data_IF_666265839273
#
_entry.id   IF_666265839273
#
_cell.length_a   1.000
_cell.length_b   1.000
_cell.length_c   1.000
_cell.angle_alpha   90.00
_cell.angle_beta   90.00
_cell.angle_gamma   90.00
#
_symmetry.space_group_name_H-M   'P 1'
#
loop_
_entity.id
_entity.type
_entity.pdbx_description
1 polymer ?
#
# COMPACT_ATOMS: atom_id res chain seq x y z
N UNK A 1 -11.95 -57.33 63.46
CA UNK A 1 -12.50 -56.04 63.61
C UNK A 1 -12.14 -54.74 63.05
N UNK A 2 -10.67 -54.79 63.28
CA UNK A 2 -9.50 -53.56 63.06
C UNK A 2 -9.40 -53.26 61.46
N UNK A 3 -9.52 -54.64 60.56
CA UNK A 3 -8.97 -54.15 58.80
C UNK A 3 -10.44 -53.54 58.46
N UNK A 4 -11.38 -54.01 58.49
CA UNK A 4 -12.48 -53.19 57.47
C UNK A 4 -12.54 -51.63 58.23
N UNK A 5 -12.29 -51.37 59.15
CA UNK A 5 -12.33 -49.80 59.62
C UNK A 5 -11.33 -49.23 58.53
N UNK A 6 -10.13 -49.94 58.30
CA UNK A 6 -8.92 -49.19 57.69
C UNK A 6 -9.00 -49.25 56.59
N UNK A 7 -9.80 -50.47 55.83
CA UNK A 7 -10.46 -50.38 54.56
C UNK A 7 -11.60 -49.25 53.94
N UNK A 8 -12.40 -48.64 55.40
CA UNK A 8 -13.29 -47.66 55.16
C UNK A 8 -12.47 -46.08 54.84
N UNK A 9 -10.89 -46.05 56.03
CA UNK A 9 -10.77 -45.26 55.79
C UNK A 9 -9.87 -45.14 54.61
N UNK A 10 -9.53 -45.98 53.89
CA UNK A 10 -8.37 -46.09 52.76
C UNK A 10 -9.51 -45.10 51.88
N UNK A 11 -11.41 -45.92 51.70
CA UNK A 11 -12.09 -45.40 50.68
C UNK A 11 -12.06 -44.09 50.61
N UNK A 12 -12.32 -43.54 51.99
CA UNK A 12 -12.75 -42.32 52.05
C UNK A 12 -11.51 -41.33 51.70
N UNK A 13 -10.06 -41.66 52.13
CA UNK A 13 -9.29 -40.91 51.73
C UNK A 13 -8.87 -40.77 49.70
N UNK A 14 -9.39 -42.27 49.52
CA UNK A 14 -9.35 -42.44 47.78
C UNK A 14 -10.43 -41.13 47.45
N UNK A 15 -11.58 -41.31 48.32
CA UNK A 15 -12.42 -40.25 47.39
C UNK A 15 -12.47 -38.95 47.25
N UNK A 16 -11.52 -38.43 48.47
CA UNK A 16 -11.26 -37.42 48.82
C UNK A 16 -10.09 -36.76 48.10
N UNK A 17 -8.94 -37.79 47.68
CA UNK A 17 -8.04 -37.85 46.54
C UNK A 17 -8.38 -37.12 45.14
N UNK A 18 -9.23 -38.55 44.62
CA UNK A 18 -9.94 -38.22 43.84
C UNK A 18 -10.73 -36.68 43.20
N UNK A 19 -11.94 -36.82 44.09
CA UNK A 19 -12.56 -35.18 44.43
C UNK A 19 -11.64 -33.91 44.39
N UNK A 20 -10.79 -34.14 44.71
CA UNK A 20 -9.51 -32.45 44.52
C UNK A 20 -8.95 -33.20 43.78
N UNK A 21 -8.85 -33.96 43.16
CA UNK A 21 -7.25 -34.20 41.83
C UNK A 21 -8.55 -33.39 40.64
N UNK A 22 -9.82 -33.72 40.53
CA UNK A 22 -10.67 -33.61 39.77
C UNK A 22 -11.02 -32.19 39.84
N UNK A 23 -11.50 -31.56 40.98
CA UNK A 23 -11.15 -29.85 41.36
C UNK A 23 -10.15 -29.49 40.64
N UNK A 24 -8.82 -29.53 40.75
CA UNK A 24 -7.99 -29.11 40.54
C UNK A 24 -7.40 -29.33 38.58
N UNK A 25 -7.78 -30.59 38.26
CA UNK A 25 -7.88 -30.63 36.66
C UNK A 25 -9.00 -29.67 36.24
N UNK A 26 -10.10 -29.94 36.77
CA UNK A 26 -11.63 -28.18 36.37
C UNK A 26 -10.73 -27.09 36.47
N UNK A 27 -10.16 -26.96 37.43
CA UNK A 27 -9.82 -25.02 37.33
C UNK A 27 -8.72 -25.08 36.54
N UNK A 28 -8.26 -25.97 36.29
CA UNK A 28 -6.53 -25.47 35.23
C UNK A 28 -7.10 -25.45 33.86
N UNK A 29 -8.34 -26.55 33.35
CA UNK A 29 -8.58 -27.05 31.84
C UNK A 29 -9.92 -25.37 32.07
N UNK A 30 -10.69 -25.65 32.68
CA UNK A 30 -12.01 -24.84 32.30
C UNK A 30 -11.21 -23.11 32.45
N UNK A 31 -11.01 -22.59 33.28
CA UNK A 31 -10.48 -21.65 33.68
C UNK A 31 -9.15 -20.57 33.40
N UNK A 32 -8.21 -21.70 33.83
CA UNK A 32 -6.93 -21.30 34.56
C UNK A 32 -6.18 -20.97 32.74
N UNK A 33 -6.11 -22.41 32.19
CA UNK A 33 -5.65 -22.02 30.10
C UNK A 33 -6.19 -21.03 29.67
N UNK A 34 -7.79 -21.28 29.41
CA UNK A 34 -8.36 -20.42 28.54
C UNK A 34 -8.37 -18.66 29.01
N UNK A 35 -8.22 -18.35 30.25
CA UNK A 35 -8.54 -16.88 30.69
C UNK A 35 -6.61 -16.31 30.66
N UNK A 36 -5.64 -17.41 30.69
CA UNK A 36 -4.31 -16.91 29.87
C UNK A 36 -4.03 -17.11 28.39
N UNK A 37 -4.54 -17.68 27.73
CA UNK A 37 -4.41 -17.75 26.42
C UNK A 37 -5.57 -16.46 25.68
N UNK A 38 -6.56 -16.35 25.90
CA UNK A 38 -7.44 -15.57 25.51
C UNK A 38 -7.01 -13.79 26.30
N UNK A 39 -6.49 -13.97 27.25
CA UNK A 39 -5.94 -13.02 27.63
C UNK A 39 -4.67 -12.17 27.00
N UNK A 40 -3.59 -12.99 26.37
CA UNK A 40 -2.49 -13.07 26.06
C UNK A 40 -2.90 -12.71 24.39
N UNK A 41 -4.35 -13.52 23.98
CA UNK A 41 -3.98 -13.07 22.89
C UNK A 41 -5.14 -11.82 22.11
N UNK A 42 -5.51 -10.94 23.47
CA UNK A 42 -6.16 -10.33 23.40
C UNK A 42 -5.20 -9.09 22.97
N UNK A 43 -4.40 -8.85 24.17
CA UNK A 43 -3.05 -8.21 24.22
C UNK A 43 -2.37 -8.18 22.88
N UNK A 44 -1.89 -8.78 22.90
CA UNK A 44 -1.03 -9.31 21.29
C UNK A 44 -2.07 -9.01 20.25
N UNK A 45 -3.12 -9.22 20.44
CA UNK A 45 -3.80 -8.94 19.10
C UNK A 45 -4.16 -7.70 18.96
N UNK A 46 -4.24 -6.84 20.02
CA UNK A 46 -4.75 -5.76 20.05
C UNK A 46 -3.46 -4.82 19.75
N UNK A 47 -2.60 -5.04 20.37
CA UNK A 47 -1.49 -4.21 19.68
C UNK A 47 -0.96 -4.92 18.13
N UNK A 48 -1.19 -5.73 17.83
CA UNK A 48 -1.04 -6.19 16.27
C UNK A 48 -1.36 -5.00 14.95
N UNK A 49 -3.01 -5.33 15.52
CA UNK A 49 -4.13 -4.61 15.01
C UNK A 49 -3.54 -3.15 14.82
N UNK A 50 -3.45 -2.44 16.02
CA UNK A 50 -2.46 -1.30 15.82
C UNK A 50 -1.32 -1.12 15.17
N UNK A 51 -0.67 -2.11 15.09
CA UNK A 51 0.53 -1.66 14.39
C UNK A 51 0.15 -1.76 12.96
N UNK A 52 -0.81 -2.84 12.29
CA UNK A 52 -1.45 -2.88 11.37
C UNK A 52 -1.78 -1.84 10.93
N UNK A 53 -2.66 -0.86 11.19
CA UNK A 53 -3.46 0.42 10.96
C UNK A 53 -2.76 1.26 10.36
N UNK A 54 -1.36 1.61 11.78
CA UNK A 54 -0.24 2.59 10.89
C UNK A 54 0.89 2.21 9.76
N UNK A 55 1.12 0.90 9.88
CA UNK A 55 1.15 0.46 8.53
C UNK A 55 0.75 0.79 6.87
N UNK A 56 -0.68 0.42 7.02
CA UNK A 56 -1.01 0.43 6.21
C UNK A 56 -1.57 1.68 6.11
N UNK A 57 -1.98 2.68 7.27
CA UNK A 57 -1.89 4.40 7.01
C UNK A 57 -0.46 5.06 6.24
N UNK A 58 0.72 4.22 6.66
CA UNK A 58 2.21 5.03 6.21
C UNK A 58 2.27 3.92 4.48
N UNK A 59 2.09 2.92 4.04
CA UNK A 59 2.03 2.91 3.12
C UNK A 59 0.91 3.26 2.07
N UNK A 60 -0.01 3.95 2.49
CA UNK A 60 -1.13 4.63 2.14
C UNK A 60 -0.44 5.97 1.46
N UNK A 61 0.26 6.76 2.67
CA UNK A 61 1.25 8.12 2.72
C UNK A 61 1.90 7.97 1.77
N UNK A 62 2.66 7.18 1.43
CA UNK A 62 4.07 6.81 0.34
C UNK A 62 3.29 6.34 -1.33
N UNK A 63 2.61 5.84 -0.84
CA UNK A 63 1.57 5.70 -2.14
C UNK A 63 1.06 7.00 -2.88
N UNK A 64 0.38 7.32 -1.99
CA UNK A 64 -0.45 9.31 -2.14
C UNK A 64 0.71 10.02 -2.62
N UNK A 65 1.86 9.74 -2.62
CA UNK A 65 2.82 10.63 -3.25
C UNK A 65 2.40 11.72 -4.64
N UNK A 66 2.36 12.93 -4.67
CA UNK A 66 1.51 12.95 -5.92
C UNK A 66 2.72 12.09 -7.20
N UNK A 67 2.38 11.80 -8.23
CA UNK A 67 3.04 11.20 -9.24
C UNK A 67 3.73 12.34 -10.31
N UNK A 68 5.22 12.87 -10.14
CA UNK A 68 5.71 13.86 -10.73
C UNK A 68 5.62 14.05 -11.88
N UNK A 69 4.50 14.69 -12.47
CA UNK A 69 4.00 15.12 -13.69
C UNK A 69 5.02 16.07 -14.54
N UNK A 70 5.66 16.02 -15.67
CA UNK A 70 6.60 16.85 -16.09
C UNK A 70 6.06 18.02 -15.88
N UNK A 71 6.84 19.36 -15.71
CA UNK A 71 6.55 20.49 -15.56
C UNK A 71 6.71 21.51 -16.52
N UNK A 72 7.52 20.73 -17.45
CA UNK A 72 7.56 21.95 -19.03
C UNK A 72 7.57 20.98 -20.02
N UNK A 73 6.82 21.53 -21.23
CA UNK A 73 6.12 20.60 -22.67
C UNK A 73 6.69 21.49 -23.04
N UNK A 74 7.41 20.99 -24.84
CA UNK A 74 7.98 21.42 -25.41
C UNK A 74 7.60 21.17 -26.81
N UNK A 75 7.43 21.94 -28.33
CA UNK A 75 6.63 21.70 -29.05
C UNK A 75 7.95 21.57 -30.27
N UNK A 76 7.94 20.74 -30.53
CA UNK A 76 9.04 20.05 -32.16
C UNK A 76 8.52 20.17 -32.84
N UNK A 77 9.29 20.47 -34.00
CA UNK A 77 8.12 21.08 -35.20
C UNK A 77 8.97 20.13 -36.54
N UNK A 78 8.64 19.34 -37.22
CA UNK A 78 8.91 18.56 -38.44
C UNK A 78 8.70 19.02 -39.76
N UNK A 79 9.51 19.31 -40.83
CA UNK A 79 9.44 19.48 -42.06
C UNK A 79 8.61 17.65 -42.73
N UNK A 80 8.06 18.31 -43.66
CA UNK A 80 7.37 17.14 -44.60
C UNK A 80 8.26 15.62 -44.61
N UNK A 81 9.91 15.61 -44.81
CA UNK A 81 10.56 14.93 -44.77
C UNK A 81 11.30 14.18 -43.51
N UNK A 82 10.10 14.53 -42.38
CA UNK A 82 10.59 14.63 -40.83
C UNK A 82 11.78 14.79 -40.14
N UNK A 83 12.26 15.84 -40.72
CA UNK A 83 13.76 16.55 -40.57
C UNK A 83 13.41 17.34 -39.09
N UNK A 84 13.86 17.99 -37.99
CA UNK A 84 13.50 19.14 -37.02
C UNK A 84 13.86 20.03 -37.96
N UNK A 85 12.62 21.12 -37.61
CA UNK A 85 13.03 22.36 -37.89
C UNK A 85 12.75 23.59 -36.88
N UNK A 86 12.91 24.89 -36.98
CA UNK A 86 12.68 25.91 -36.33
C UNK A 86 11.45 26.75 -37.56
N UNK A 87 10.34 27.23 -36.95
CA UNK A 87 9.42 28.22 -37.76
C UNK A 87 9.53 29.73 -36.85
N UNK A 88 10.30 30.75 -36.89
CA UNK A 88 10.69 31.81 -36.27
C UNK A 88 9.45 32.46 -36.18
N UNK A 89 9.36 33.05 -34.67
CA UNK A 89 8.14 33.27 -34.34
C UNK A 89 7.12 32.73 -33.52
N UNK A 90 7.36 31.33 -34.05
CA UNK A 90 6.32 30.55 -33.09
C UNK A 90 6.82 29.85 -31.50
N UNK A 91 6.09 30.33 -31.05
CA UNK A 91 6.51 29.55 -29.33
C UNK A 91 6.12 28.41 -28.72
N UNK A 92 7.16 28.05 -28.84
CA UNK A 92 7.55 26.09 -28.61
C UNK A 92 7.47 26.08 -27.03
N UNK A 93 7.85 26.38 -26.17
CA UNK A 93 8.48 26.01 -25.10
C UNK A 93 7.32 26.58 -23.84
N UNK A 94 6.63 25.58 -23.02
CA UNK A 94 4.81 25.47 -22.31
C UNK A 94 5.08 24.68 -21.34
N UNK A 95 4.38 25.33 -19.82
CA UNK A 95 4.55 25.01 -18.89
C UNK A 95 3.21 24.28 -18.34
N UNK A 96 2.01 24.02 -19.41
CA UNK A 96 0.99 23.22 -18.91
C UNK A 96 0.88 22.52 -20.61
N UNK A 97 0.26 21.35 -19.94
CA UNK A 97 -0.11 20.61 -21.39
C UNK A 97 -0.69 20.84 -21.88
N UNK A 98 -1.95 21.45 -21.62
CA UNK A 98 -3.25 21.26 -22.52
C UNK A 98 -2.88 22.88 -23.07
N UNK A 99 -2.35 23.71 -23.16
CA UNK A 99 -1.97 25.36 -23.48
C UNK A 99 -0.77 24.41 -24.72
N UNK A 100 0.33 23.75 -24.53
CA UNK A 100 0.76 23.17 -25.60
C UNK A 100 0.21 22.52 -26.42
N UNK A 101 -0.49 21.73 -26.37
CA UNK A 101 -1.92 21.27 -26.49
C UNK A 101 -2.90 22.37 -27.93
N UNK A 102 -2.98 23.19 -27.05
CA UNK A 102 -3.80 24.25 -28.05
C UNK A 102 -3.03 24.82 -28.99
N UNK A 103 -1.59 25.20 -28.90
CA UNK A 103 -1.06 26.18 -29.42
C UNK A 103 -0.71 25.01 -30.82
N UNK A 104 -0.54 23.79 -30.37
CA UNK A 104 -0.13 23.11 -31.68
C UNK A 104 -0.64 22.54 -32.56
N UNK A 105 -2.37 22.28 -32.15
CA UNK A 105 -3.23 22.35 -33.10
C UNK A 105 -3.65 23.60 -33.85
N UNK A 106 -3.87 24.53 -33.37
CA UNK A 106 -3.59 26.03 -34.21
C UNK A 106 -2.49 26.10 -35.23
N UNK A 107 -0.81 25.66 -34.68
CA UNK A 107 0.24 25.46 -35.61
C UNK A 107 -0.25 24.45 -36.93
N UNK A 108 -0.90 23.37 -36.39
CA UNK A 108 -0.98 22.39 -37.47
C UNK A 108 -2.04 22.65 -38.46
N UNK A 109 -3.40 23.90 -38.15
CA UNK A 109 -4.19 24.47 -39.00
C UNK A 109 -2.87 25.99 -39.98
N UNK A 110 -2.26 26.36 -39.25
CA UNK A 110 -1.44 27.86 -39.82
C UNK A 110 -0.75 26.69 -40.48
N UNK A 111 0.12 25.81 -40.39
CA UNK A 111 1.63 24.99 -41.18
C UNK A 111 0.85 23.56 -41.49
N UNK A 112 0.00 23.30 -42.04
CA UNK A 112 -0.67 21.83 -42.62
C UNK A 112 0.30 21.23 -43.30
N UNK A 113 1.53 21.29 -43.48
CA UNK A 113 3.08 21.00 -44.40
C UNK A 113 3.45 20.47 -43.45
N UNK A 114 3.31 20.82 -42.07
CA UNK A 114 4.43 20.85 -41.00
C UNK A 114 3.98 19.59 -40.32
N UNK A 115 4.91 18.57 -39.28
CA UNK A 115 4.25 18.35 -38.86
C UNK A 115 4.85 18.44 -37.02
N UNK A 116 4.07 18.25 -35.82
CA UNK A 116 4.23 18.90 -34.79
C UNK A 116 4.00 17.85 -33.39
N UNK A 117 5.46 18.00 -32.71
CA UNK A 117 5.47 16.65 -31.73
C UNK A 117 5.44 17.20 -30.24
N UNK A 118 4.56 17.45 -29.58
CA UNK A 118 4.86 17.73 -28.17
C UNK A 118 5.24 16.77 -27.39
N UNK A 119 6.27 16.84 -26.75
CA UNK A 119 8.09 16.36 -26.06
C UNK A 119 7.78 17.01 -24.60
N UNK A 120 8.15 16.19 -23.60
CA UNK A 120 8.16 16.58 -21.97
C UNK A 120 9.64 16.16 -21.63
N UNK A 121 10.26 17.08 -20.91
CA UNK A 121 11.64 17.15 -20.79
C UNK A 121 11.45 16.26 -19.34
N UNK A 122 11.58 14.73 -19.26
CA UNK A 122 11.30 14.34 -18.37
C UNK A 122 13.05 14.22 -17.24
N UNK A 123 13.12 15.16 -16.04
CA UNK A 123 14.06 14.92 -15.25
C UNK A 123 15.54 14.23 -15.11
N UNK A 124 15.05 12.81 -15.87
CA UNK A 124 16.32 12.06 -15.96
C UNK A 124 16.10 11.36 -16.85
N UNK A 125 15.59 11.76 -18.59
CA UNK A 125 15.99 11.06 -19.67
C UNK A 125 16.74 12.38 -20.54
N UNK A 126 17.92 11.19 -21.00
CA UNK A 126 18.30 12.23 -22.50
C UNK A 126 17.27 11.73 -23.60
N UNK A 127 16.46 10.75 -23.59
CA UNK A 127 15.86 11.06 -24.64
C UNK A 127 14.45 11.74 -24.03
N UNK A 128 13.57 12.75 -24.86
CA UNK A 128 12.39 13.76 -24.81
C UNK A 128 11.80 12.81 -24.96
N UNK A 129 10.25 12.50 -24.64
CA UNK A 129 9.22 12.02 -24.30
C UNK A 129 8.05 12.63 -25.48
N UNK A 130 8.11 11.56 -26.43
CA UNK A 130 6.32 12.57 -27.18
C UNK A 130 5.14 11.89 -26.97
N UNK A 131 4.72 12.77 -25.97
CA UNK A 131 3.53 12.51 -25.41
C UNK A 131 2.53 12.92 -26.78
N UNK A 132 2.58 13.54 -28.19
CA UNK A 132 1.27 13.19 -29.04
C UNK A 132 2.33 14.05 -30.51
N UNK A 133 1.60 13.29 -31.69
CA UNK A 133 2.35 13.99 -32.70
C UNK A 133 1.33 14.39 -33.79
N UNK A 134 0.97 15.42 -34.46
CA UNK A 134 0.03 15.68 -35.61
C UNK A 134 0.51 16.65 -36.51
#
# INVERSE_FOLDING_TARGET
MRSSTLDVVKSVLFGFWIGSVSHIIFTIFSQTIPSAVTGFFKDVGAAFILVMVFAFAFTWFLKARPHNRPKKYAVVIFDVYGNQTKIDGLRTDFKNHDVAWSFMKQYKNDYPLHNFAMVSDAPNSDKKTIFRYI
#
